data_IF_817171863120
#
_entry.id   IF_817171863120
#
_cell.length_a   1.000
_cell.length_b   1.000
_cell.length_c   1.000
_cell.angle_alpha   90.00
_cell.angle_beta   90.00
_cell.angle_gamma   90.00
#
_symmetry.space_group_name_H-M   'P 1'
#
loop_
_entity.id
_entity.type
_entity.pdbx_description
1 polymer ?
#
# COMPACT_ATOMS: atom_id res chain seq x y z
N UNK A 1 -0.22 11.48 7.59
CA UNK A 1 -0.43 10.71 9.00
C UNK A 1 -2.12 10.10 8.63
N UNK A 2 -2.99 10.33 8.34
CA UNK A 2 -4.48 9.78 8.25
C UNK A 2 -4.31 8.31 6.84
N UNK A 3 -3.57 8.81 6.36
CA UNK A 3 -3.10 7.63 5.21
C UNK A 3 -2.71 5.67 6.00
N UNK A 4 -1.55 6.31 7.27
CA UNK A 4 -1.21 5.20 7.51
C UNK A 4 -2.50 4.54 8.29
N UNK A 5 -3.22 5.60 8.98
CA UNK A 5 -3.86 4.90 10.36
C UNK A 5 -4.83 4.07 9.23
N UNK A 6 -5.25 4.96 8.32
CA UNK A 6 -6.40 4.04 6.75
C UNK A 6 -5.97 2.43 6.69
N UNK A 7 -4.66 3.01 6.21
CA UNK A 7 -3.85 1.26 5.87
C UNK A 7 -3.95 0.11 6.91
N UNK A 8 -3.75 0.67 8.18
CA UNK A 8 -3.49 0.01 9.49
C UNK A 8 -5.14 -0.75 9.94
N UNK A 9 -6.30 -0.12 9.25
CA UNK A 9 -7.27 -0.11 9.89
C UNK A 9 -7.86 -1.25 8.39
N UNK A 10 -7.44 -1.32 7.06
CA UNK A 10 -7.59 -1.73 6.08
C UNK A 10 -6.76 -3.49 6.45
N UNK A 11 -6.00 -3.31 6.98
CA UNK A 11 -4.79 -4.29 7.13
C UNK A 11 -5.53 -5.32 8.41
N UNK A 12 -6.18 -5.06 9.51
CA UNK A 12 -6.45 -5.86 10.80
C UNK A 12 -7.32 -5.14 11.40
N UNK A 13 -8.23 -4.15 10.92
CA UNK A 13 -8.71 -3.68 11.89
C UNK A 13 -8.55 -2.98 13.17
N UNK A 14 -7.24 -2.68 13.36
CA UNK A 14 -6.29 -2.27 14.28
C UNK A 14 -6.37 -3.26 15.49
N UNK A 15 -6.44 -4.57 15.08
CA UNK A 15 -5.86 -5.79 16.27
C UNK A 15 -4.68 -6.68 15.89
N UNK A 16 -3.83 -6.50 16.54
CA UNK A 16 -3.01 -6.93 16.50
C UNK A 16 -2.21 -8.52 16.41
N UNK A 17 -3.38 -9.21 17.40
CA UNK A 17 -3.10 -10.17 16.39
C UNK A 17 -3.82 -11.13 15.37
N UNK A 18 -4.10 -10.32 14.19
CA UNK A 18 -4.47 -11.21 13.34
C UNK A 18 -3.64 -11.87 12.43
N UNK A 19 -4.32 -12.69 12.04
CA UNK A 19 -3.46 -13.55 10.83
C UNK A 19 -4.64 -13.75 9.98
N UNK A 20 -3.67 -13.63 8.38
CA UNK A 20 -4.98 -13.84 7.31
C UNK A 20 -4.55 -15.27 6.69
N UNK A 21 -5.87 -15.92 6.10
CA UNK A 21 -5.63 -17.04 5.96
C UNK A 21 -4.84 -17.40 5.21
N UNK A 22 -3.92 -16.41 4.47
CA UNK A 22 -2.45 -16.98 3.58
C UNK A 22 -1.31 -16.52 4.81
N UNK A 23 -1.77 -16.12 6.17
CA UNK A 23 -0.06 -16.24 6.89
C UNK A 23 -0.08 -14.92 7.42
N UNK A 24 -0.39 -13.79 6.72
CA UNK A 24 0.06 -12.48 6.87
C UNK A 24 -0.45 -12.50 8.38
N UNK A 25 0.51 -11.28 9.09
CA UNK A 25 0.44 -10.81 10.78
C UNK A 25 0.53 -9.73 11.15
N UNK A 26 0.16 -9.42 12.17
CA UNK A 26 0.00 -8.47 12.96
C UNK A 26 -1.14 -6.91 12.43
N UNK A 27 -0.76 -5.74 13.22
CA UNK A 27 -0.97 -4.58 12.65
C UNK A 27 -1.54 -4.50 10.84
N UNK A 28 -0.06 -4.65 10.60
CA UNK A 28 0.32 -4.34 9.38
C UNK A 28 0.27 -5.38 8.33
N UNK A 29 -0.44 -6.93 8.58
CA UNK A 29 -0.44 -8.08 8.24
C UNK A 29 1.06 -8.03 7.53
N UNK A 30 2.11 -8.27 8.07
CA UNK A 30 2.96 -8.79 7.23
C UNK A 30 3.45 -10.35 7.10
N UNK A 31 3.85 -10.78 5.89
CA UNK A 31 4.10 -12.46 5.85
C UNK A 31 5.73 -12.21 6.27
N UNK A 32 5.10 -13.51 6.89
CA UNK A 32 6.87 -13.71 7.25
C UNK A 32 7.98 -13.93 6.94
N UNK A 33 8.15 -14.00 5.23
CA UNK A 33 8.88 -14.13 4.29
C UNK A 33 9.31 -12.32 4.39
N UNK A 34 8.60 -11.42 4.18
CA UNK A 34 8.44 -10.13 4.11
C UNK A 34 9.04 -9.51 5.14
N UNK A 35 8.97 -10.07 6.69
CA UNK A 35 9.16 -9.46 7.85
C UNK A 35 10.21 -9.81 7.83
N UNK A 36 10.51 -11.47 7.98
CA UNK A 36 12.37 -11.38 7.87
C UNK A 36 13.14 -10.81 6.52
N UNK A 37 12.98 -10.25 5.63
CA UNK A 37 13.57 -9.51 4.66
C UNK A 37 13.83 -8.23 5.22
N UNK A 38 12.68 -7.46 5.50
CA UNK A 38 12.71 -6.40 5.71
C UNK A 38 13.71 -5.84 6.53
N UNK A 39 14.28 -5.83 7.30
CA UNK A 39 15.74 -5.10 8.07
C UNK A 39 16.77 -5.42 7.32
N UNK A 40 16.58 -6.05 6.09
CA UNK A 40 17.94 -5.97 5.00
C UNK A 40 18.41 -5.28 4.05
N UNK A 41 17.04 -4.19 4.00
CA UNK A 41 16.93 -2.68 3.11
C UNK A 41 16.13 -2.11 4.10
N UNK A 42 16.42 -1.89 5.26
CA UNK A 42 15.79 -0.88 6.05
C UNK A 42 15.67 -1.48 7.80
N UNK A 43 16.96 -1.33 7.80
CA UNK A 43 17.77 -1.87 9.36
C UNK A 43 17.10 -0.98 10.51
N UNK A 44 16.24 0.17 10.14
CA UNK A 44 15.82 0.80 11.36
C UNK A 44 14.96 0.07 11.80
N UNK A 45 14.07 -0.86 11.21
CA UNK A 45 13.00 -1.98 11.94
C UNK A 45 13.65 -2.68 12.56
N UNK A 46 14.71 -3.20 12.64
CA UNK A 46 15.33 -3.97 13.76
C UNK A 46 14.55 -5.90 13.13
N UNK A 47 14.91 -6.45 14.43
CA UNK A 47 14.63 -7.71 14.68
C UNK A 47 13.08 -7.82 13.93
N UNK A 48 12.45 -8.60 13.67
CA UNK A 48 11.04 -9.00 13.51
C UNK A 48 9.73 -9.58 14.03
N UNK A 49 9.17 -8.78 14.94
CA UNK A 49 7.97 -8.89 15.82
C UNK A 49 6.85 -8.39 15.20
N UNK A 50 5.82 -8.77 14.48
CA UNK A 50 4.79 -8.71 13.68
C UNK A 50 3.34 -8.16 13.89
N UNK A 51 3.61 -9.24 15.48
CA UNK A 51 2.58 -9.03 16.79
C UNK A 51 2.73 -8.10 17.48
N UNK A 52 3.85 -7.54 17.70
CA UNK A 52 4.26 -6.59 18.26
C UNK A 52 3.79 -5.06 17.63
N UNK A 53 2.81 -3.98 18.73
CA UNK A 53 2.17 -2.61 17.74
C UNK A 53 3.39 -1.89 17.44
N UNK A 54 4.09 -1.79 17.93
CA UNK A 54 5.20 -0.78 18.00
C UNK A 54 6.81 -1.48 16.87
N UNK A 55 6.82 -2.19 16.41
CA UNK A 55 7.52 -3.09 15.57
C UNK A 55 6.49 -3.04 14.37
N UNK A 56 5.43 -3.50 14.44
CA UNK A 56 4.21 -3.35 12.98
C UNK A 56 4.21 -2.15 12.60
N UNK A 57 3.63 -0.68 13.25
CA UNK A 57 4.03 0.44 13.29
C UNK A 57 4.72 1.12 12.09
N UNK A 58 6.07 0.89 12.94
CA UNK A 58 7.21 1.31 12.33
C UNK A 58 7.67 0.58 11.34
N UNK A 59 7.47 -0.77 11.17
CA UNK A 59 7.82 -1.15 9.58
C UNK A 59 7.00 -1.04 8.38
N UNK A 60 6.01 -1.05 8.64
CA UNK A 60 4.58 -0.31 7.74
C UNK A 60 5.15 0.91 7.62
N UNK A 61 5.04 2.18 7.68
CA UNK A 61 5.75 3.12 7.78
C UNK A 61 6.84 3.42 6.93
N UNK A 62 8.15 2.34 7.57
CA UNK A 62 9.48 1.93 6.23
C UNK A 62 9.00 1.51 5.32
N UNK A 63 8.16 0.49 5.59
CA UNK A 63 8.59 -0.22 4.34
C UNK A 63 7.63 0.70 3.13
N UNK A 64 6.43 1.44 3.46
CA UNK A 64 5.86 2.14 2.53
C UNK A 64 6.88 3.31 2.04
N UNK A 65 7.33 3.92 2.84
CA UNK A 65 8.67 4.94 2.28
C UNK A 65 9.69 3.89 1.25
N UNK A 66 9.47 2.96 1.94
CA UNK A 66 10.96 2.14 1.34
C UNK A 66 10.18 2.00 -0.80
N UNK A 67 8.68 1.62 -0.90
CA UNK A 67 8.03 1.91 -1.63
C UNK A 67 7.51 2.26 -2.19
N UNK A 68 7.60 3.98 -1.48
CA UNK A 68 7.22 5.13 -2.01
C UNK A 68 8.52 5.79 -3.27
N UNK A 69 9.65 5.66 -2.69
CA UNK A 69 11.28 5.83 -3.35
C UNK A 69 11.21 5.33 -4.39
N UNK A 70 10.65 4.32 -4.30
CA UNK A 70 10.23 3.10 -5.54
C UNK A 70 9.33 3.37 -7.27
N UNK A 71 8.27 4.35 -6.47
CA UNK A 71 7.51 4.50 -7.36
C UNK A 71 7.87 6.14 -7.89
N UNK A 72 6.97 6.47 -8.38
CA UNK A 72 6.92 7.73 -9.41
C UNK A 72 5.53 7.85 -9.59
N UNK A 73 4.74 8.84 -9.81
CA UNK A 73 3.25 9.39 -10.07
C UNK A 73 2.93 10.74 -10.50
N UNK A 74 2.25 11.05 -11.28
CA UNK A 74 1.87 12.19 -11.15
C UNK A 74 1.48 13.50 -10.59
N UNK A 75 1.14 13.04 -9.31
CA UNK A 75 1.03 13.54 -7.92
C UNK A 75 1.42 12.83 -7.00
N UNK A 76 1.43 13.27 -6.03
CA UNK A 76 1.54 12.33 -4.30
C UNK A 76 0.23 11.65 -4.33
N UNK A 77 -1.04 12.34 -4.67
CA UNK A 77 -2.07 11.11 -4.77
C UNK A 77 -1.76 9.44 -5.22
N UNK A 78 -1.25 10.18 -6.97
CA UNK A 78 -0.86 9.11 -7.66
C UNK A 78 0.11 8.23 -7.37
N UNK A 79 1.22 8.94 -6.64
CA UNK A 79 2.15 8.28 -6.31
C UNK A 79 2.15 7.04 -4.82
N UNK A 80 1.19 7.42 -4.08
CA UNK A 80 0.32 7.03 -3.32
C UNK A 80 -0.14 5.64 -3.50
N UNK A 81 -1.04 6.01 -4.27
CA UNK A 81 -1.60 4.45 -5.01
C UNK A 81 -0.74 3.85 -5.60
N UNK A 82 0.43 3.66 -5.91
CA UNK A 82 1.33 2.98 -6.48
C UNK A 82 1.80 1.89 -5.44
N UNK A 83 2.19 2.96 -4.70
CA UNK A 83 2.84 2.61 -3.19
C UNK A 83 2.14 1.67 -2.50
N UNK A 84 0.36 1.93 -2.38
CA UNK A 84 -0.12 0.91 -1.50
C UNK A 84 -0.61 -0.27 -2.23
N UNK A 85 -0.63 -0.18 -3.89
CA UNK A 85 -0.83 -1.03 -4.59
C UNK A 85 0.49 -2.24 -4.79
N UNK A 86 1.50 -1.37 -4.35
CA UNK A 86 2.90 -2.35 -4.53
C UNK A 86 2.73 -3.22 -2.95
N UNK A 87 2.16 -2.62 -2.00
CA UNK A 87 2.27 -2.79 -0.29
C UNK A 87 1.23 -3.97 -0.64
N UNK A 88 0.10 -3.92 -0.98
CA UNK A 88 -0.53 -5.47 -1.10
C UNK A 88 -0.10 -6.34 -2.32
N UNK A 89 0.23 -5.87 -3.18
CA UNK A 89 -0.04 -7.05 -4.56
C UNK A 89 1.30 -7.17 -4.86
N UNK A 90 3.10 -6.49 -4.27
CA UNK A 90 4.53 -6.83 -4.49
C UNK A 90 4.84 -5.50 -5.66
N UNK A 91 5.93 -4.67 -5.87
CA UNK A 91 6.04 -3.80 -6.57
C UNK A 91 6.36 -4.40 -8.10
N UNK A 92 6.98 -5.45 -8.02
CA UNK A 92 7.30 -6.64 -9.73
C UNK A 92 5.66 -6.65 -10.16
N UNK A 93 4.36 -6.55 -9.84
CA UNK A 93 3.20 -6.25 -10.78
C UNK A 93 2.98 -5.29 -10.66
N UNK A 94 3.34 -4.25 -9.78
CA UNK A 94 3.08 -2.48 -9.95
C UNK A 94 4.07 -2.68 -11.57
N UNK A 95 5.04 -2.93 -11.62
CA UNK A 95 6.14 -2.51 -12.71
C UNK A 95 5.78 -2.89 -14.04
N UNK A 96 4.97 -4.18 -13.86
CA UNK A 96 4.61 -5.00 -15.41
C UNK A 96 3.27 -4.57 -15.43
N UNK A 97 2.53 -4.14 -14.72
CA UNK A 97 1.33 -2.87 -14.92
C UNK A 97 1.36 -1.71 -15.88
N UNK A 98 2.21 -0.78 -15.12
CA UNK A 98 2.88 0.43 -15.84
C UNK A 98 3.66 0.08 -17.28
N UNK A 99 4.25 -1.36 -17.48
CA UNK A 99 4.92 -1.77 -18.68
C UNK A 99 3.64 -1.64 -19.93
N UNK A 100 2.21 -2.72 -19.13
CA UNK A 100 1.68 -2.98 -19.87
C UNK A 100 0.66 -1.87 -20.87
N UNK A 101 0.61 -0.40 -19.87
CA UNK A 101 -0.09 0.25 -19.45
C UNK A 101 0.60 1.78 -20.43
N UNK A 102 1.96 1.51 -20.85
CA UNK A 102 2.59 2.32 -21.57
C UNK A 102 2.55 1.89 -23.33
N UNK A 103 2.48 0.42 -23.25
CA UNK A 103 2.37 -0.55 -24.48
C UNK A 103 0.82 -0.11 -24.96
N UNK A 104 -0.14 -0.09 -24.36
CA UNK A 104 -1.22 0.36 -24.12
C UNK A 104 -1.59 2.21 -24.83
N UNK A 105 -0.71 2.53 -25.15
CA UNK A 105 -0.59 4.37 -25.16
C UNK A 105 -1.06 5.01 -23.80
N UNK A 106 -1.42 4.36 -22.40
CA UNK A 106 -2.13 5.13 -20.76
C UNK A 106 -0.97 5.83 -20.64
N UNK A 107 -1.12 6.96 -19.80
CA UNK A 107 -0.43 7.46 -18.47
C UNK A 107 -0.08 6.73 -17.56
N UNK A 108 1.05 5.95 -17.99
CA UNK A 108 1.97 5.60 -16.96
C UNK A 108 2.31 5.93 -15.65
N UNK A 109 2.26 7.33 -15.37
CA UNK A 109 2.34 7.95 -14.07
C UNK A 109 1.06 8.29 -13.48
N UNK A 110 0.07 7.77 -13.66
CA UNK A 110 -0.98 8.21 -13.02
C UNK A 110 -1.83 6.65 -12.69
N UNK A 111 -2.11 5.92 -11.95
CA UNK A 111 -2.54 4.91 -11.08
C UNK A 111 -4.52 4.82 -11.87
N UNK A 112 -5.26 5.55 -11.09
CA UNK A 112 -6.45 6.25 -11.12
C UNK A 112 -7.03 6.61 -12.49
N UNK A 113 -8.04 6.46 -13.31
CA UNK A 113 -7.97 6.18 -14.28
C UNK A 113 -7.67 5.44 -15.77
N UNK A 114 -6.24 4.94 -14.99
CA UNK A 114 -5.04 4.88 -16.35
C UNK A 114 -4.66 3.25 -15.64
N UNK A 115 -3.46 2.82 -14.80
CA UNK A 115 -2.54 1.97 -14.62
C UNK A 115 -3.33 0.86 -13.86
N UNK A 116 -4.79 1.40 -13.23
CA UNK A 116 -5.37 0.67 -12.33
C UNK A 116 -6.55 -0.45 -13.54
N UNK A 117 -6.25 0.09 -14.34
CA UNK A 117 -7.39 -0.86 -15.58
C UNK A 117 -6.76 -1.71 -16.43
N UNK A 118 -5.76 -2.14 -15.89
CA UNK A 118 -4.20 -2.61 -16.89
C UNK A 118 -4.46 -4.00 -15.49
N UNK A 119 -4.22 -5.34 -16.33
CA UNK A 119 -4.31 -6.38 -15.63
C UNK A 119 -2.65 -7.40 -16.77
N UNK A 120 -1.27 -7.03 -15.91
CA UNK A 120 -0.53 -7.89 -16.78
C UNK A 120 -0.40 -9.47 -16.36
N UNK A 121 -1.23 -9.87 -15.50
CA UNK A 121 -1.49 -11.68 -15.52
C UNK A 121 -1.61 -11.97 -14.46
N UNK A 122 -2.19 -10.64 -13.07
CA UNK A 122 -2.65 -11.40 -12.29
C UNK A 122 -4.19 -12.19 -12.32
N UNK A 123 -4.16 -13.38 -11.45
CA UNK A 123 -5.31 -13.89 -11.44
C UNK A 123 -7.12 -12.64 -11.09
N UNK A 124 -7.85 -12.99 -11.25
CA UNK A 124 -8.91 -12.06 -11.67
C UNK A 124 -9.23 -11.67 -9.58
N UNK A 125 -8.87 -12.77 -8.94
CA UNK A 125 -9.27 -12.37 -7.44
C UNK A 125 -7.88 -11.40 -7.03
N UNK A 126 -7.09 -11.90 -7.31
CA UNK A 126 -5.51 -10.91 -7.04
C UNK A 126 -5.92 -9.44 -7.49
N UNK A 127 -5.99 -9.29 -8.78
CA UNK A 127 -6.53 -8.27 -9.65
C UNK A 127 -7.39 -7.29 -8.69
N UNK A 128 -8.53 -8.27 -8.64
CA UNK A 128 -9.51 -6.99 -7.62
C UNK A 128 -9.39 -6.71 -6.57
N UNK A 129 -8.49 -7.33 -5.58
CA UNK A 129 -8.15 -7.02 -4.37
C UNK A 129 -7.42 -6.42 -4.46
N UNK A 130 -6.42 -6.18 -5.53
CA UNK A 130 -5.13 -5.33 -5.34
C UNK A 130 -5.53 -4.37 -5.74
N UNK A 131 -6.88 -4.09 -6.70
CA UNK A 131 -7.38 -1.92 -6.90
C UNK A 131 -8.25 -1.60 -6.63
N UNK A 132 -8.82 -2.67 -5.39
CA UNK A 132 -9.41 -2.28 -3.87
C UNK A 132 -8.89 -1.74 -3.03
N UNK A 133 -7.90 -1.99 -3.11
CA UNK A 133 -7.02 -1.63 -1.53
C UNK A 133 -6.07 0.10 -1.42
N UNK A 134 -5.81 0.42 -2.87
CA UNK A 134 -5.64 1.70 -2.96
C UNK A 134 -7.18 2.79 -2.77
N UNK A 135 -8.17 1.77 -3.60
CA UNK A 135 -9.34 2.77 -3.58
C UNK A 135 -9.45 2.71 -2.07
N UNK A 136 -10.05 1.95 -1.28
CA UNK A 136 -10.29 1.59 0.35
C UNK A 136 -9.49 2.87 1.59
N UNK A 137 -8.74 2.74 0.79
CA UNK A 137 -7.93 3.70 1.35
C UNK A 137 -7.81 4.84 1.44
N UNK A 138 -7.55 5.55 0.69
CA UNK A 138 -7.71 7.01 -0.20
C UNK A 138 -8.73 7.50 -0.53
N UNK A 139 -9.86 6.71 -1.12
CA UNK A 139 -11.40 7.22 -1.08
C UNK A 139 -12.37 6.86 0.05
N UNK A 140 -11.86 6.46 0.62
CA UNK A 140 -12.94 6.05 1.85
C UNK A 140 -12.08 5.97 3.21
N UNK A 141 -11.08 5.38 3.49
CA UNK A 141 -11.31 5.13 4.89
C UNK A 141 -10.14 6.37 5.35
N UNK A 142 -9.30 7.00 4.49
CA UNK A 142 -8.88 8.29 5.05
C UNK A 142 -9.24 8.88 5.78
N UNK A 143 -10.13 9.25 5.42
CA UNK A 143 -11.38 10.17 5.65
C UNK A 143 -11.54 10.60 7.15
N UNK A 144 -12.23 9.37 7.45
CA UNK A 144 -12.41 8.96 8.81
C UNK A 144 -11.72 9.36 9.74
N UNK A 145 -10.08 9.22 9.59
CA UNK A 145 -8.78 9.87 10.51
C UNK A 145 -8.57 10.85 10.15
N UNK A 146 -8.72 11.74 9.18
CA UNK A 146 -8.61 12.98 9.23
C UNK A 146 -9.81 13.57 9.58
N UNK A 147 -10.73 13.34 9.99
CA UNK A 147 -12.45 13.84 10.79
C UNK A 147 -11.41 13.58 12.07
N UNK A 148 -11.30 12.03 12.75
CA UNK A 148 -10.61 12.66 13.83
C UNK A 148 -9.04 12.84 14.24
N UNK A 149 -9.07 13.40 13.64
CA UNK A 149 -7.65 14.63 14.45
C UNK A 149 -6.23 13.91 13.40
N UNK A 150 -6.42 12.83 13.05
CA UNK A 150 -4.71 12.06 13.17
C UNK A 150 -4.19 13.30 12.07
N UNK A 151 -3.93 14.41 11.25
CA UNK A 151 -3.67 15.11 10.91
C UNK A 151 -4.14 15.16 9.31
N UNK A 152 -3.27 15.62 8.21
CA UNK A 152 -3.41 15.19 6.80
C UNK A 152 -3.57 13.92 6.37
N UNK A 153 -4.64 13.53 5.12
CA UNK A 153 -4.78 12.49 4.12
C UNK A 153 -3.61 12.72 3.12
N UNK A 154 -3.39 12.19 1.83
CA UNK A 154 -2.71 12.30 0.65
C UNK A 154 -4.25 13.06 0.01
N UNK A 155 -4.21 13.97 -0.28
CA UNK A 155 -5.51 14.84 -1.10
C UNK A 155 -5.09 14.57 -2.49
N UNK A 156 -6.24 14.31 -3.28
CA UNK A 156 -6.38 14.37 -4.80
C UNK A 156 -5.91 15.82 -5.27
N UNK A 157 -4.91 16.45 -5.80
CA UNK A 157 -5.02 17.85 -5.81
C UNK A 157 -5.80 18.03 -7.18
N UNK A 158 -6.53 17.52 -7.84
CA UNK A 158 -7.17 17.33 -9.41
C UNK A 158 -8.60 17.64 -8.86
N UNK A 159 -8.92 16.94 -7.62
CA UNK A 159 -10.59 16.98 -6.67
C UNK A 159 -10.46 18.84 -6.01
N UNK A 160 -9.40 19.67 -6.05
CA UNK A 160 -9.57 20.68 -5.11
C UNK A 160 -10.09 21.70 -6.49
#
# INVERSE_FOLDING_TARGET
>A
MAVFAAQVHTESWWRNRTVSHVGAQGLAQFMPSTAAWLPKVAPETGNPEPFNPGWSLRALCTYDKWLWERNDGASAYERMAFTLSAYNGGQGWVNRDKSKARKLNMDASRWFGAVENVNAGRSAAAWKENRNYPRLILEERQYAYIKAGWGPGVEDEARL
#
